data_IF_606991031208
#
_entry.id   IF_606991031208
#
_cell.length_a   1.000
_cell.length_b   1.000
_cell.length_c   1.000
_cell.angle_alpha   90.00
_cell.angle_beta   90.00
_cell.angle_gamma   90.00
#
_symmetry.space_group_name_H-M   'P 1'
#
loop_
_entity.id
_entity.type
_entity.pdbx_description
1 polymer ?
#
# COMPACT_ATOMS: atom_id res chain seq x y z
N UNK A 1 12.33 -2.31 1.35
CA UNK A 1 11.91 -4.15 0.19
C UNK A 1 12.14 -4.04 -0.95
N UNK A 2 13.00 -5.07 -1.33
CA UNK A 2 12.80 -5.40 -2.65
C UNK A 2 12.01 -5.36 -3.96
N UNK A 3 12.17 -4.65 -4.95
CA UNK A 3 11.21 -3.73 -6.07
C UNK A 3 11.03 -5.47 -6.82
N UNK A 4 11.93 -6.03 -6.94
CA UNK A 4 11.10 -7.62 -7.88
C UNK A 4 10.49 -8.15 -6.75
N UNK A 5 9.61 -8.17 -5.47
CA UNK A 5 9.01 -8.91 -5.21
C UNK A 5 7.53 -7.90 -4.77
N UNK A 6 7.40 -7.29 -5.30
CA UNK A 6 6.39 -5.95 -5.47
C UNK A 6 5.53 -6.65 -6.84
N UNK A 7 4.03 -5.96 -6.86
CA UNK A 7 3.17 -6.73 -7.97
C UNK A 7 3.63 -5.35 -8.86
N UNK A 8 3.67 -3.78 -8.54
CA UNK A 8 4.23 -2.97 -8.81
C UNK A 8 5.21 -2.23 -8.62
N UNK A 9 6.38 -2.80 -9.21
CA UNK A 9 7.71 -2.00 -8.57
C UNK A 9 7.44 -0.80 -8.90
N UNK A 10 7.97 -0.01 -7.60
CA UNK A 10 8.45 1.22 -7.50
C UNK A 10 9.18 1.45 -6.06
N UNK A 11 10.38 2.14 -6.16
CA UNK A 11 10.90 2.21 -4.86
C UNK A 11 10.36 3.58 -4.00
N UNK A 12 10.91 3.67 -2.75
CA UNK A 12 10.05 4.62 -1.80
C UNK A 12 10.19 5.78 -1.93
N UNK A 13 11.74 6.76 -2.42
CA UNK A 13 11.83 7.58 -2.95
C UNK A 13 10.98 8.57 -3.96
N UNK A 14 10.42 7.58 -5.26
CA UNK A 14 9.86 7.51 -6.12
C UNK A 14 8.67 7.82 -5.63
N UNK A 15 8.02 7.66 -4.45
CA UNK A 15 6.50 8.30 -4.04
C UNK A 15 6.47 9.03 -3.15
N UNK A 16 7.84 9.29 -2.38
CA UNK A 16 7.83 10.50 -1.09
C UNK A 16 8.53 11.14 -1.57
N UNK A 17 8.50 12.75 -1.32
CA UNK A 17 9.33 13.87 -1.40
C UNK A 17 10.50 14.47 -0.38
N UNK A 18 9.46 13.86 1.01
CA UNK A 18 10.28 13.18 2.42
C UNK A 18 10.24 12.52 2.90
N UNK A 19 11.30 12.13 2.92
CA UNK A 19 11.50 10.16 3.53
C UNK A 19 10.32 10.22 4.78
N UNK A 20 10.41 11.17 5.63
CA UNK A 20 9.59 11.06 7.35
C UNK A 20 8.05 11.35 6.77
N UNK A 21 8.06 11.87 5.52
CA UNK A 21 6.47 11.69 5.33
C UNK A 21 5.62 11.10 3.95
N UNK A 22 4.97 10.04 4.84
CA UNK A 22 3.98 9.47 3.44
C UNK A 22 2.82 9.95 3.26
N UNK A 23 2.17 10.76 2.44
CA UNK A 23 1.25 11.26 2.23
C UNK A 23 0.54 10.29 0.88
N UNK A 24 -0.95 9.79 0.71
CA UNK A 24 -1.28 8.78 -0.05
C UNK A 24 -2.72 9.29 -0.38
N UNK A 25 -3.31 9.31 -1.23
CA UNK A 25 -5.14 8.96 -1.40
C UNK A 25 -5.29 7.56 -0.42
N UNK A 26 -6.13 7.46 -0.24
CA UNK A 26 -7.12 6.69 0.78
C UNK A 26 -8.20 5.63 0.06
N UNK A 27 -7.67 5.27 -1.15
CA UNK A 27 -8.50 5.15 -2.24
C UNK A 27 -8.08 3.38 -2.33
N UNK A 28 -8.59 2.45 -2.28
CA UNK A 28 -8.00 1.32 -2.90
C UNK A 28 -7.73 0.82 -4.36
N UNK A 29 -7.11 0.76 -5.10
CA UNK A 29 -7.49 0.77 -6.64
C UNK A 29 -8.14 -0.52 -7.31
N UNK A 30 -8.79 -1.42 -6.28
CA UNK A 30 -9.30 -2.70 -6.78
C UNK A 30 -11.08 -1.64 -7.14
N UNK A 31 -11.73 -1.53 -6.25
CA UNK A 31 -12.80 -0.46 -6.54
C UNK A 31 -13.32 0.26 -5.78
N UNK A 32 -12.14 1.22 -5.11
CA UNK A 32 -12.29 2.25 -4.29
C UNK A 32 -12.71 2.29 -3.14
N UNK A 33 -12.89 1.52 -2.44
CA UNK A 33 -13.25 1.33 -0.75
C UNK A 33 -11.69 1.74 0.07
N UNK A 34 -12.31 2.64 1.21
CA UNK A 34 -11.23 2.72 1.89
C UNK A 34 -10.73 1.93 3.02
N UNK A 35 -8.79 1.90 2.78
CA UNK A 35 -8.22 1.11 3.41
C UNK A 35 -8.35 1.15 4.92
N UNK A 36 -8.06 0.36 5.83
CA UNK A 36 -7.80 0.45 7.55
C UNK A 36 -6.13 0.50 7.83
N UNK A 37 -5.87 1.62 8.70
CA UNK A 37 -4.83 1.95 8.57
C UNK A 37 -4.20 0.81 10.10
N UNK A 38 -2.58 0.90 9.88
CA UNK A 38 -2.43 -0.46 10.43
C UNK A 38 -2.87 -1.58 11.08
N UNK A 39 -3.22 -2.02 10.00
CA UNK A 39 -3.70 -3.46 9.68
C UNK A 39 -3.40 -4.15 8.41
N UNK A 40 -3.49 -5.69 8.16
CA UNK A 40 -3.13 -6.81 7.18
C UNK A 40 -1.56 -7.00 7.33
N UNK A 41 -1.15 -7.81 6.86
CA UNK A 41 0.34 -8.71 7.10
C UNK A 41 1.24 -7.93 6.45
N UNK A 42 1.30 -6.65 6.48
CA UNK A 42 2.52 -5.78 6.02
C UNK A 42 2.77 -4.32 6.72
N UNK A 43 1.92 -4.40 7.96
CA UNK A 43 1.95 -3.14 9.01
C UNK A 43 1.70 -1.72 8.28
N UNK A 44 0.86 -1.98 6.78
CA UNK A 44 0.44 -0.60 6.44
C UNK A 44 -0.95 -0.18 6.43
N UNK A 45 -1.92 -1.18 4.79
CA UNK A 45 -3.15 -0.99 5.36
C UNK A 45 -3.87 -1.74 4.93
N UNK A 46 -5.17 -2.30 5.17
CA UNK A 46 -5.94 -3.47 5.11
C UNK A 46 -7.25 -3.11 3.93
N UNK A 47 -7.64 -3.57 2.90
CA UNK A 47 -8.81 -3.37 2.54
C UNK A 47 -9.75 -4.36 2.39
N UNK A 48 -11.01 -4.63 3.58
CA UNK A 48 -11.65 -5.13 4.12
C UNK A 48 -12.32 -6.00 3.16
N UNK A 49 -12.65 -4.91 1.65
CA UNK A 49 -13.74 -5.17 0.96
C UNK A 49 -13.65 -6.78 -0.26
N UNK A 50 -12.45 -6.71 -0.24
CA UNK A 50 -11.86 -8.03 -1.40
C UNK A 50 -10.71 -8.33 -0.52
N UNK A 51 -9.64 -8.63 0.54
CA UNK A 51 -8.92 -8.58 1.10
C UNK A 51 -7.34 -8.02 0.30
N UNK A 52 -7.36 -6.62 -0.09
CA UNK A 52 -6.23 -6.62 -0.48
C UNK A 52 -5.01 -5.84 0.52
N UNK A 53 -4.19 -5.79 0.66
CA UNK A 53 -3.04 -6.00 1.47
C UNK A 53 -1.92 -4.62 0.87
N UNK A 54 -1.77 -3.89 1.56
CA UNK A 54 -0.59 -2.90 1.21
C UNK A 54 0.19 -2.63 2.45
N UNK A 55 1.35 -2.70 2.20
CA UNK A 55 2.61 -2.23 3.09
C UNK A 55 2.78 -0.87 3.27
N UNK A 56 3.55 -0.58 4.68
CA UNK A 56 3.83 0.85 4.94
C UNK A 56 3.67 2.29 3.48
N UNK A 57 4.60 1.37 2.59
CA UNK A 57 4.30 2.99 1.60
C UNK A 57 3.26 3.22 0.99
N UNK A 58 2.45 1.83 1.22
CA UNK A 58 0.90 1.93 0.29
C UNK A 58 1.08 1.40 -0.83
N UNK A 59 1.88 0.40 -1.13
CA UNK A 59 2.22 -0.11 -2.25
C UNK A 59 1.52 -2.15 -2.21
N UNK A 60 0.53 -2.49 -3.44
CA UNK A 60 -0.30 -3.64 -3.31
C UNK A 60 0.78 -4.91 -2.74
N UNK A 61 0.45 -5.44 -2.58
CA UNK A 61 0.89 -6.81 -1.73
C UNK A 61 0.41 -7.96 -1.86
N UNK A 62 -0.76 -7.70 -1.39
CA UNK A 62 -1.79 -9.48 -1.71
C UNK A 62 -3.14 -8.59 -2.29
N UNK A 63 -3.95 -9.22 -2.77
CA UNK A 63 -5.36 -9.39 -2.94
C UNK A 63 -5.36 -9.60 -4.76
N UNK A 64 -6.76 -9.15 -5.03
CA UNK A 64 -7.14 -9.71 -6.35
C UNK A 64 -6.89 -8.38 -7.28
#
# INVERSE_FOLDING_TARGET
VPTSTLRDPETDDQRVIKPEWLVVIGVCTHLGCVPIANAGDWGGYYCPCHGSHYDASGRIRKGP
#
